data_IF_942697087847
#
_entry.id   IF_942697087847
#
_cell.length_a   1.000
_cell.length_b   1.000
_cell.length_c   1.000
_cell.angle_alpha   90.00
_cell.angle_beta   90.00
_cell.angle_gamma   90.00
#
_symmetry.space_group_name_H-M   'P 1'
#
loop_
_entity.id
_entity.type
_entity.pdbx_description
1 polymer ?
#
# COMPACT_ATOMS: atom_id res chain seq x y z
N UNK A 1 -11.55 34.92 -10.62
CA UNK A 1 -11.40 34.56 -9.59
C UNK A 1 -10.17 35.15 -8.50
N UNK A 2 -10.41 36.04 -8.08
CA UNK A 2 -9.55 36.90 -7.03
C UNK A 2 -8.54 35.95 -6.37
N UNK A 3 -7.40 35.39 -5.82
CA UNK A 3 -6.73 34.77 -4.84
C UNK A 3 -7.09 35.47 -3.64
N UNK A 4 -8.28 34.61 -2.58
CA UNK A 4 -8.07 35.44 -1.49
C UNK A 4 -7.30 35.64 -0.98
N UNK A 5 -7.08 37.24 -0.31
CA UNK A 5 -6.05 37.09 0.82
C UNK A 5 -6.10 36.57 1.93
N UNK A 6 -5.89 35.46 2.40
CA UNK A 6 -5.70 34.77 3.60
C UNK A 6 -5.44 35.96 4.80
N UNK A 7 -5.67 35.52 5.89
CA UNK A 7 -5.87 36.80 7.29
C UNK A 7 -4.87 36.39 7.59
N UNK A 8 -4.21 37.67 7.59
CA UNK A 8 -2.33 36.97 8.85
C UNK A 8 -3.25 36.78 10.12
N UNK A 9 -4.35 36.56 10.48
CA UNK A 9 -4.90 36.86 12.26
C UNK A 9 -4.98 35.48 12.15
N UNK A 10 -5.43 34.65 11.34
CA UNK A 10 -6.02 33.29 10.75
C UNK A 10 -4.46 32.28 10.82
N UNK A 11 -3.86 32.58 10.46
CA UNK A 11 -2.16 32.18 10.17
C UNK A 11 -1.66 32.10 11.33
N UNK A 12 -1.90 33.20 12.20
CA UNK A 12 -1.04 33.09 13.52
C UNK A 12 -2.16 32.02 14.11
N UNK A 13 -3.10 32.80 14.51
CA UNK A 13 -3.81 31.60 15.08
C UNK A 13 -3.58 30.23 15.13
N UNK A 14 -3.54 29.61 13.77
CA UNK A 14 -3.43 28.18 13.81
C UNK A 14 -1.84 28.00 14.04
N UNK A 15 -1.24 28.62 13.62
CA UNK A 15 0.32 28.66 13.77
C UNK A 15 0.71 28.32 15.30
N UNK A 16 0.11 28.96 16.63
CA UNK A 16 -0.27 29.04 18.00
C UNK A 16 -0.75 27.48 18.21
N UNK A 17 -1.78 27.61 17.81
CA UNK A 17 -1.94 26.04 18.34
C UNK A 17 -1.40 25.15 17.76
N UNK A 18 -1.09 24.47 16.64
CA UNK A 18 -0.03 24.16 16.39
C UNK A 18 1.35 23.67 17.15
N UNK A 19 1.58 25.30 17.60
CA UNK A 19 2.77 25.06 18.47
C UNK A 19 2.28 24.58 20.01
N UNK A 20 1.24 24.81 20.13
CA UNK A 20 1.11 24.53 21.75
C UNK A 20 0.34 22.84 21.64
N UNK A 21 0.34 22.26 20.72
CA UNK A 21 -0.14 20.80 20.54
C UNK A 21 1.40 19.83 20.35
N UNK A 22 2.03 20.68 19.62
CA UNK A 22 3.54 19.87 19.64
C UNK A 22 4.00 19.79 20.73
N UNK A 23 3.58 20.86 21.69
CA UNK A 23 4.70 21.44 23.30
C UNK A 23 3.74 20.30 23.90
N UNK A 24 2.49 19.69 24.44
CA UNK A 24 1.49 18.97 24.88
C UNK A 24 2.70 17.30 24.56
N UNK A 25 2.67 17.40 22.83
CA UNK A 25 2.78 16.26 22.78
C UNK A 25 4.07 15.54 23.48
N UNK A 26 5.25 16.81 23.08
CA UNK A 26 6.78 16.57 23.57
C UNK A 26 6.47 16.09 24.77
N UNK A 27 5.77 17.18 25.55
CA UNK A 27 5.65 17.02 27.57
C UNK A 27 5.55 14.94 27.84
N UNK A 28 4.16 14.94 26.94
CA UNK A 28 3.72 13.27 27.06
C UNK A 28 4.69 12.39 26.78
N UNK A 29 5.68 12.89 25.39
CA UNK A 29 6.38 11.15 25.08
C UNK A 29 7.48 11.60 25.94
N UNK A 30 8.12 12.41 26.78
CA UNK A 30 9.16 12.63 27.97
C UNK A 30 8.63 12.13 29.05
N UNK A 31 7.35 12.14 29.35
CA UNK A 31 6.52 11.74 30.65
C UNK A 31 6.76 10.10 30.23
N UNK A 32 5.95 9.73 29.51
CA UNK A 32 6.40 8.13 28.89
C UNK A 32 7.85 7.51 29.17
N UNK A 33 9.04 7.97 28.33
CA UNK A 33 10.36 7.82 29.05
C UNK A 33 10.70 7.67 29.91
N UNK A 34 10.57 8.60 30.77
CA UNK A 34 10.33 8.52 32.25
C UNK A 34 9.71 7.31 32.93
N UNK A 35 8.64 6.91 32.56
CA UNK A 35 8.30 5.94 33.50
C UNK A 35 8.53 4.76 32.58
N UNK A 36 9.23 4.56 31.33
CA UNK A 36 9.81 3.31 31.15
C UNK A 36 10.95 2.99 31.51
N UNK A 37 11.91 4.28 31.38
CA UNK A 37 13.22 3.96 32.09
C UNK A 37 13.22 3.61 33.68
N UNK A 38 12.33 4.28 34.68
CA UNK A 38 11.97 3.44 36.05
C UNK A 38 11.45 1.86 35.53
N UNK A 39 10.55 1.68 35.13
CA UNK A 39 10.53 -0.14 34.86
C UNK A 39 11.44 -0.76 34.69
N UNK A 40 12.28 -0.18 33.71
CA UNK A 40 13.33 -0.75 32.85
C UNK A 40 14.71 -0.70 33.99
N UNK A 41 14.82 0.41 35.05
CA UNK A 41 15.61 0.18 35.82
C UNK A 41 15.23 -1.03 37.37
N UNK A 42 13.95 -1.11 37.36
CA UNK A 42 12.99 -1.71 38.48
C UNK A 42 13.47 -3.74 37.56
N UNK A 43 13.41 -3.21 36.13
CA UNK A 43 13.42 -5.17 35.71
C UNK A 43 14.83 -5.47 35.90
N UNK A 44 16.08 -4.67 35.93
CA UNK A 44 17.48 -4.79 35.51
C UNK A 44 17.74 -4.86 37.00
N UNK A 45 17.28 -4.56 38.32
CA UNK A 45 17.48 -4.99 39.15
C UNK A 45 16.79 -6.74 39.73
N UNK A 46 16.18 -6.77 39.51
CA UNK A 46 15.27 -8.14 39.23
C UNK A 46 15.72 -9.40 38.39
N UNK A 47 16.92 -9.20 37.75
CA UNK A 47 17.27 -10.04 36.76
C UNK A 47 19.34 -9.58 37.07
N UNK A 48 19.69 -9.59 38.25
CA UNK A 48 21.53 -9.48 38.51
C UNK A 48 21.18 -10.91 39.59
N UNK A 49 21.76 -11.60 39.73
CA UNK A 49 21.79 -12.91 40.04
C UNK A 49 21.64 -12.94 41.94
N UNK A 50 20.39 -13.91 42.23
CA UNK A 50 20.11 -14.50 43.55
C UNK A 50 21.35 -15.30 43.90
N UNK A 51 22.52 -15.07 44.12
CA UNK A 51 23.78 -15.57 44.88
C UNK A 51 22.98 -15.20 46.30
N UNK A 52 22.24 -15.13 47.05
CA UNK A 52 22.93 -15.19 48.90
C UNK A 52 22.26 -16.71 49.12
N UNK A 53 22.73 -17.31 49.55
CA UNK A 53 22.55 -18.44 50.79
C UNK A 53 21.28 -17.99 51.65
N UNK A 54 20.62 -18.72 52.26
CA UNK A 54 19.60 -19.21 53.52
C UNK A 54 18.76 -20.40 53.23
N UNK A 55 19.48 -21.72 53.92
CA UNK A 55 19.11 -22.50 54.86
C UNK A 55 17.71 -23.48 54.05
N UNK A 56 18.34 -24.68 53.48
CA UNK A 56 17.14 -26.08 53.99
C UNK A 56 16.13 -26.10 53.20
N UNK A 57 16.25 -27.46 52.27
CA UNK A 57 16.71 -29.10 52.30
C UNK A 57 17.06 -28.88 51.16
N UNK A 58 18.09 -30.37 51.25
CA UNK A 58 18.74 -30.44 49.34
C UNK A 58 17.74 -31.22 48.53
N UNK A 59 16.56 -30.49 47.78
CA UNK A 59 16.57 -31.17 46.72
C UNK A 59 17.36 -31.21 45.33
N UNK A 60 17.78 -32.14 45.60
CA UNK A 60 19.17 -32.99 44.08
C UNK A 60 18.54 -32.47 42.65
N UNK A 61 18.94 -31.35 42.31
CA UNK A 61 18.23 -31.19 41.48
C UNK A 61 19.34 -31.39 40.10
N UNK A 62 18.92 -32.34 39.42
CA UNK A 62 19.91 -33.16 39.03
C UNK A 62 19.75 -32.65 37.54
N UNK A 63 20.92 -33.40 36.67
CA UNK A 63 21.72 -32.68 35.62
C UNK A 63 20.64 -32.70 34.77
N UNK A 64 19.84 -33.28 34.81
CA UNK A 64 18.43 -33.98 33.67
C UNK A 64 17.38 -32.09 34.33
N UNK A 65 16.99 -31.75 35.24
CA UNK A 65 16.38 -30.94 35.71
C UNK A 65 16.76 -29.50 34.90
N UNK A 66 18.02 -29.43 34.95
CA UNK A 66 18.83 -27.70 34.66
C UNK A 66 18.76 -28.24 33.12
N UNK A 67 19.23 -29.47 32.43
CA UNK A 67 18.85 -29.44 30.62
C UNK A 67 17.73 -29.71 30.57
N UNK A 68 16.33 -29.88 31.38
CA UNK A 68 15.24 -29.61 31.20
C UNK A 68 14.74 -28.24 31.01
N UNK A 69 15.22 -27.88 32.14
CA UNK A 69 15.18 -26.50 32.45
C UNK A 69 15.97 -25.33 31.50
N UNK A 70 16.79 -25.57 30.88
CA UNK A 70 17.51 -25.28 29.65
C UNK A 70 16.75 -25.40 28.40
N UNK A 71 16.25 -26.55 27.94
CA UNK A 71 15.74 -26.51 26.88
C UNK A 71 14.16 -26.07 27.02
N UNK A 72 13.37 -26.12 28.32
CA UNK A 72 12.43 -25.29 28.18
C UNK A 72 12.79 -23.77 28.03
N UNK A 73 13.44 -23.15 28.40
CA UNK A 73 13.56 -21.72 28.60
C UNK A 73 13.95 -21.16 26.86
N UNK A 74 15.10 -22.30 26.01
CA UNK A 74 15.40 -22.18 24.68
C UNK A 74 14.10 -22.02 23.75
N UNK A 75 13.18 -23.30 24.21
CA UNK A 75 11.54 -22.86 23.67
C UNK A 75 10.71 -22.04 23.76
N UNK A 76 10.78 -21.36 24.99
CA UNK A 76 10.12 -20.04 25.22
C UNK A 76 10.61 -18.98 24.40
N UNK A 77 11.81 -18.49 24.25
CA UNK A 77 12.42 -17.54 23.25
C UNK A 77 12.09 -17.65 22.07
N UNK A 78 12.20 -18.82 21.57
CA UNK A 78 12.22 -19.36 20.18
C UNK A 78 10.56 -18.84 19.85
N UNK A 79 10.00 -19.72 20.33
CA UNK A 79 8.20 -19.19 20.85
C UNK A 79 8.42 -17.91 20.72
N UNK A 80 9.03 -16.98 21.39
CA UNK A 80 8.77 -15.51 21.71
C UNK A 80 9.22 -14.87 20.58
N UNK A 81 10.41 -15.26 19.92
CA UNK A 81 11.20 -14.71 18.59
C UNK A 81 10.16 -14.85 17.49
N UNK A 82 9.52 -15.92 17.25
CA UNK A 82 8.96 -16.39 16.40
C UNK A 82 7.55 -15.62 16.31
N UNK A 83 6.44 -15.37 17.69
CA UNK A 83 5.74 -14.25 17.51
C UNK A 83 6.05 -13.03 16.84
N UNK A 84 7.29 -12.68 17.72
CA UNK A 84 7.46 -11.06 17.14
C UNK A 84 7.33 -10.77 15.56
N UNK A 85 8.46 -11.84 14.95
CA UNK A 85 8.58 -12.48 13.56
C UNK A 85 7.36 -11.94 12.98
N UNK A 86 6.37 -12.61 13.19
CA UNK A 86 5.06 -12.75 13.01
C UNK A 86 4.16 -11.87 13.33
N UNK A 87 4.36 -11.28 14.13
CA UNK A 87 3.73 -9.75 14.77
C UNK A 87 4.30 -8.51 13.41
N UNK A 88 5.60 -8.78 13.50
CA UNK A 88 6.20 -7.53 12.60
C UNK A 88 5.83 -7.97 11.02
N UNK A 89 5.68 -9.23 10.46
CA UNK A 89 5.37 -9.56 9.39
C UNK A 89 3.82 -8.82 9.15
N UNK A 90 2.91 -9.25 10.03
CA UNK A 90 2.04 -8.31 10.24
C UNK A 90 1.68 -6.99 9.72
N UNK A 91 2.48 -6.41 10.03
CA UNK A 91 3.16 -4.51 10.28
C UNK A 91 2.97 -4.18 8.88
N UNK A 92 3.92 -5.14 8.41
CA UNK A 92 4.53 -5.43 6.81
C UNK A 92 3.35 -5.44 6.11
N UNK A 93 2.44 -5.85 6.14
CA UNK A 93 1.53 -6.08 4.88
C UNK A 93 0.46 -4.46 5.21
N UNK A 94 0.21 -4.60 6.47
CA UNK A 94 -0.21 -2.92 6.67
C UNK A 94 0.60 -1.81 6.07
N UNK A 95 1.75 -1.74 5.85
CA UNK A 95 2.49 -0.78 5.65
C UNK A 95 2.40 -0.88 3.97
N UNK A 96 2.07 -1.90 3.37
CA UNK A 96 1.61 -1.68 1.90
C UNK A 96 0.11 -1.30 1.62
N UNK A 97 -0.49 -1.26 2.53
CA UNK A 97 -2.08 -0.67 2.15
C UNK A 97 -1.85 1.06 2.77
N UNK A 98 -1.09 1.32 3.65
CA UNK A 98 -0.60 2.14 4.54
C UNK A 98 0.02 2.68 3.31
N UNK A 99 0.72 2.62 2.76
CA UNK A 99 1.68 2.90 1.89
C UNK A 99 0.43 3.84 0.45
N UNK A 100 -0.10 2.57 0.10
CA UNK A 100 -1.15 2.75 -0.89
C UNK A 100 -2.49 4.03 -0.59
N UNK A 101 -2.56 3.51 0.75
CA UNK A 101 -3.90 4.69 1.67
C UNK A 101 -2.92 6.83 0.88
N UNK A 102 -1.42 6.27 1.97
CA UNK A 102 -0.81 7.86 1.60
C UNK A 102 -0.65 8.02 -0.08
N UNK A 103 -0.32 6.91 -0.94
CA UNK A 103 -0.75 7.51 -2.29
C UNK A 103 -1.68 8.29 -3.45
N UNK A 104 -2.78 7.56 -2.18
CA UNK A 104 -3.99 8.65 -2.40
C UNK A 104 -3.76 10.16 -2.64
N UNK A 105 -4.43 10.44 -3.83
CA UNK A 105 -4.34 12.02 -4.35
C UNK A 105 -5.57 12.36 -3.13
N UNK A 106 -4.91 12.97 -2.14
CA UNK A 106 -5.64 14.14 -1.32
C UNK A 106 -7.26 14.34 -1.91
N UNK A 107 -7.57 14.24 -3.10
CA UNK A 107 -8.89 14.52 -3.37
C UNK A 107 -9.12 14.02 -3.88
N UNK A 108 -9.10 12.77 -4.01
CA UNK A 108 -9.83 11.55 -4.60
C UNK A 108 -10.29 10.62 -3.54
N UNK A 109 -12.01 10.87 -3.88
CA UNK A 109 -12.77 9.05 -3.56
C UNK A 109 -11.59 8.06 -3.26
N UNK A 110 -11.60 7.36 -2.37
CA UNK A 110 -11.48 5.53 -2.91
C UNK A 110 -12.39 5.50 -4.49
N UNK A 111 -13.23 5.34 -4.59
CA UNK A 111 -13.88 4.99 -5.99
C UNK A 111 -13.24 5.91 -7.34
N UNK A 112 -13.05 6.98 -6.98
CA UNK A 112 -11.81 8.02 -8.07
C UNK A 112 -10.95 7.55 -8.22
N UNK A 113 -10.33 7.19 -7.01
CA UNK A 113 -8.83 6.63 -7.40
C UNK A 113 -8.58 5.36 -7.97
N UNK A 114 -9.95 4.21 -7.79
CA UNK A 114 -9.63 3.30 -8.60
C UNK A 114 -10.11 3.70 -10.30
N UNK A 115 -11.15 4.39 -10.17
CA UNK A 115 -11.22 4.89 -11.94
C UNK A 115 -10.42 5.45 -12.62
N UNK A 116 -9.39 6.42 -11.67
CA UNK A 116 -8.07 6.75 -12.26
C UNK A 116 -6.67 5.53 -12.48
N UNK A 117 -6.84 4.21 -11.39
CA UNK A 117 -6.10 3.35 -11.41
C UNK A 117 -6.03 2.48 -12.75
N UNK A 118 -7.20 2.28 -12.89
CA UNK A 118 -7.73 1.25 -14.09
C UNK A 118 -7.04 1.45 -15.57
N UNK A 119 -6.62 2.60 -16.20
CA UNK A 119 -7.16 2.50 -17.38
C UNK A 119 -4.98 3.69 -17.05
N UNK A 120 -4.43 3.29 -15.74
CA UNK A 120 -3.43 3.86 -16.20
C UNK A 120 -2.03 3.36 -16.44
N UNK A 121 -1.77 2.17 -16.24
CA UNK A 121 -0.63 0.85 -17.21
C UNK A 121 -0.93 1.56 -18.72
N UNK A 122 -2.43 1.20 -19.20
CA UNK A 122 -2.45 1.33 -20.73
C UNK A 122 -2.27 3.01 -21.15
N UNK A 123 -1.90 3.89 -20.30
CA UNK A 123 -2.14 5.42 -20.77
C UNK A 123 -0.37 5.47 -20.32
N UNK A 124 -0.02 4.73 -19.71
CA UNK A 124 1.59 4.86 -19.41
C UNK A 124 1.90 3.86 -20.94
N UNK A 125 1.65 2.90 -21.21
CA UNK A 125 2.25 2.48 -22.34
C UNK A 125 1.79 3.00 -23.83
N UNK A 126 0.61 3.72 -23.71
CA UNK A 126 0.19 4.72 -24.66
C UNK A 126 1.69 5.79 -25.07
N UNK A 127 1.52 6.57 -23.90
CA UNK A 127 2.58 7.29 -24.14
C UNK A 127 4.39 7.27 -24.02
N UNK A 128 4.62 6.43 -23.48
CA UNK A 128 5.95 5.51 -24.12
C UNK A 128 5.52 5.33 -25.18
N UNK A 129 5.35 4.44 -25.67
CA UNK A 129 4.82 4.35 -27.37
C UNK A 129 5.21 4.98 -28.26
N UNK A 130 4.03 6.37 -28.01
CA UNK A 130 4.30 7.99 -28.49
C UNK A 130 5.92 8.66 -28.38
N UNK A 131 6.74 8.75 -27.04
CA UNK A 131 7.49 9.03 -26.99
C UNK A 131 8.43 8.40 -28.29
N UNK A 132 8.45 6.94 -28.22
CA UNK A 132 9.71 5.87 -29.00
C UNK A 132 9.16 6.03 -30.39
N UNK A 133 8.31 6.34 -30.82
CA UNK A 133 8.22 6.10 -32.18
C UNK A 133 8.50 8.39 -32.87
N UNK A 134 8.43 8.81 -31.66
CA UNK A 134 8.39 10.34 -31.92
C UNK A 134 7.31 10.87 -32.70
N UNK A 135 5.66 10.41 -32.02
CA UNK A 135 4.68 11.33 -32.52
C UNK A 135 4.16 12.04 -31.90
N UNK A 136 3.55 12.99 -32.09
CA UNK A 136 3.05 13.75 -31.46
C UNK A 136 2.09 14.09 -30.60
N UNK A 137 1.69 12.98 -30.18
CA UNK A 137 0.70 11.96 -29.23
C UNK A 137 1.18 11.86 -28.00
N UNK A 138 -0.40 12.48 -26.95
CA UNK A 138 0.04 12.07 -25.50
C UNK A 138 -1.31 12.00 -25.31
N UNK A 139 -1.84 10.82 -24.10
CA UNK A 139 -2.95 10.53 -23.31
C UNK A 139 -2.87 10.80 -22.04
N UNK A 140 -3.67 11.20 -21.27
CA UNK A 140 -4.28 11.95 -20.12
C UNK A 140 -5.82 11.25 -19.54
N UNK A 141 -4.97 11.03 -17.98
CA UNK A 141 -6.49 10.60 -17.46
C UNK A 141 -7.16 11.58 -16.70
N UNK A 142 -8.69 11.68 -16.57
CA UNK A 142 -9.41 12.52 -16.48
C UNK A 142 -9.91 12.42 -14.86
N UNK A 143 -10.47 13.36 -14.71
CA UNK A 143 -11.55 12.86 -13.10
C UNK A 143 -12.21 12.16 -12.84
N UNK A 144 -13.14 11.70 -13.89
CA UNK A 144 -13.71 10.85 -14.36
C UNK A 144 -13.70 9.48 -14.54
N UNK A 145 -12.22 9.03 -14.81
CA UNK A 145 -11.82 8.32 -14.94
C UNK A 145 -11.63 8.08 -16.97
N UNK A 146 -12.07 8.83 -17.42
CA UNK A 146 -11.62 8.92 -18.95
C UNK A 146 -10.59 9.23 -19.30
N UNK A 147 -10.08 8.33 -20.63
CA UNK A 147 -8.77 9.02 -21.23
C UNK A 147 -9.01 10.21 -22.43
N UNK A 148 -8.25 11.09 -22.60
CA UNK A 148 -8.13 11.98 -23.58
C UNK A 148 -7.24 11.56 -24.40
N UNK A 149 -6.86 11.40 -25.66
CA UNK A 149 -5.92 11.78 -26.44
C UNK A 149 -5.80 13.29 -27.26
N UNK A 150 -4.34 13.94 -27.10
CA UNK A 150 -3.78 14.76 -27.49
C UNK A 150 -2.73 15.03 -28.67
N UNK A 151 -3.18 15.80 -29.75
CA UNK A 151 -2.38 15.82 -30.74
C UNK A 151 -1.37 17.14 -30.82
N UNK A 152 -0.19 17.36 -30.81
CA UNK A 152 0.33 18.32 -30.94
C UNK A 152 0.25 18.98 -31.98
N UNK A 153 0.39 19.84 -32.35
CA UNK A 153 0.03 20.58 -33.97
C UNK A 153 1.87 21.38 -33.76
N UNK A 154 1.85 21.49 -35.53
CA UNK A 154 3.54 22.06 -35.79
C UNK A 154 3.70 23.37 -35.31
N UNK A 155 2.41 24.48 -34.78
CA UNK A 155 3.00 25.50 -33.93
C UNK A 155 3.32 25.18 -32.19
N UNK A 156 3.07 23.94 -32.09
CA UNK A 156 3.94 23.38 -30.97
C UNK A 156 2.44 22.96 -29.87
N UNK A 157 1.22 23.58 -30.25
CA UNK A 157 -0.11 24.00 -29.55
C UNK A 157 -0.88 22.51 -29.52
N UNK A 158 -1.11 21.69 -28.02
CA UNK A 158 -1.28 20.76 -27.82
C UNK A 158 -3.51 20.26 -28.14
N UNK A 159 -4.17 19.83 -28.87
CA UNK A 159 -4.78 20.04 -29.54
C UNK A 159 -5.97 18.46 -28.75
N UNK A 160 -6.98 18.35 -28.11
CA UNK A 160 -7.91 16.93 -28.28
C UNK A 160 -8.55 16.63 -28.97
N UNK A 161 -8.02 15.88 -29.55
CA UNK A 161 -8.63 14.39 -30.24
C UNK A 161 -9.67 14.55 -29.91
N UNK A 162 -10.90 14.78 -30.36
CA UNK A 162 -12.38 14.24 -29.96
C UNK A 162 -12.80 13.26 -30.21
N UNK A 163 -12.35 12.46 -31.05
CA UNK A 163 -12.44 11.21 -32.46
C UNK A 163 -11.94 10.08 -31.55
N UNK A 164 -10.56 10.50 -31.00
CA UNK A 164 -9.90 9.30 -30.33
C UNK A 164 -10.73 8.70 -29.14
N UNK A 165 -10.91 7.50 -28.69
CA UNK A 165 -11.40 6.72 -27.39
C UNK A 165 -10.45 5.84 -27.17
N UNK A 166 -10.08 5.45 -25.94
CA UNK A 166 -9.32 3.82 -25.39
C UNK A 166 -9.81 2.49 -26.12
N UNK A 167 -9.67 1.63 -26.34
CA UNK A 167 -9.98 0.54 -27.11
C UNK A 167 -10.23 0.13 -25.70
N UNK A 168 -11.72 -0.10 -25.48
CA UNK A 168 -12.41 -0.84 -23.90
C UNK A 168 -11.82 -2.20 -24.31
N UNK A 169 -10.98 -2.80 -23.34
CA UNK A 169 -10.92 -4.15 -23.28
C UNK A 169 -11.78 -4.91 -23.27
N UNK A 170 -12.63 -5.10 -24.37
CA UNK A 170 -13.86 -6.26 -24.06
C UNK A 170 -13.31 -7.84 -23.38
N UNK A 171 -13.01 -8.18 -22.07
CA UNK A 171 -13.33 -9.49 -21.88
C UNK A 171 -14.72 -9.86 -21.90
N UNK A 172 -15.23 -10.39 -23.28
CA UNK A 172 -16.71 -11.08 -23.64
C UNK A 172 -16.41 -11.52 -25.04
N UNK A 173 -14.95 -12.54 -25.00
CA UNK A 173 -15.08 -13.85 -25.69
C UNK A 173 -16.16 -14.96 -25.49
N UNK A 174 -17.54 -14.25 -25.54
CA UNK A 174 -18.46 -15.68 -25.14
C UNK A 174 -18.52 -16.37 -27.00
N UNK A 175 -17.79 -17.25 -26.97
CA UNK A 175 -17.71 -17.71 -28.24
C UNK A 175 -18.90 -19.03 -27.82
N UNK A 176 -20.16 -18.51 -28.48
CA UNK A 176 -20.84 -19.94 -28.12
C UNK A 176 -20.85 -20.31 -29.73
N UNK A 177 -20.74 -21.60 -30.03
CA UNK A 177 -20.34 -22.41 -31.48
C UNK A 177 -22.08 -22.15 -32.12
N UNK A 178 -22.37 -20.53 -32.89
CA UNK A 178 -23.41 -21.17 -33.79
C UNK A 178 -23.54 -22.44 -34.82
N UNK A 179 -24.41 -23.26 -34.33
CA UNK A 179 -24.80 -24.77 -35.00
C UNK A 179 -25.91 -24.44 -35.89
N UNK A 180 -25.41 -23.99 -36.99
CA UNK A 180 -26.37 -23.85 -38.65
C UNK A 180 -26.71 -25.36 -39.83
N UNK A 181 -27.30 -25.98 -39.59
CA UNK A 181 -27.64 -27.16 -40.98
C UNK A 181 -27.36 -26.53 -42.06
N UNK A 182 -27.04 -27.02 -43.21
CA UNK A 182 -26.51 -26.61 -43.91
C UNK A 182 -27.12 -28.15 -44.73
N UNK A 183 -28.42 -28.25 -44.70
CA UNK A 183 -29.09 -29.35 -45.69
C UNK A 183 -29.05 -29.13 -47.34
N UNK A 184 -28.44 -30.20 -48.12
CA UNK A 184 -28.92 -30.57 -49.50
C UNK A 184 -28.39 -29.61 -50.50
N UNK A 185 -28.05 -29.94 -51.19
CA UNK A 185 -28.02 -29.63 -53.26
C UNK A 185 -27.54 -30.42 -53.88
N UNK A 186 -28.28 -31.58 -54.02
CA UNK A 186 -27.62 -32.79 -54.88
C UNK A 186 -27.65 -31.84 -56.33
N UNK A 187 -26.37 -32.34 -57.08
CA UNK A 187 -26.56 -31.94 -58.39
C UNK A 187 -26.02 -32.88 -58.98
N UNK A 188 -26.16 -33.79 -60.18
CA UNK A 188 -25.27 -34.83 -60.26
C UNK A 188 -24.58 -34.38 -61.59
N UNK A 189 -23.21 -35.10 -61.80
CA UNK A 189 -22.74 -35.18 -63.15
C UNK A 189 -23.44 -36.00 -64.59
N UNK A 190 -22.99 -34.57 -65.50
CA UNK A 190 -23.79 -35.83 -67.09
C UNK A 190 -22.58 -34.80 -68.10
N UNK A 191 -21.75 -36.00 -69.00
CA UNK A 191 -20.88 -35.92 -69.87
C UNK A 191 -20.76 -34.95 -70.67
N UNK A 192 -19.54 -34.86 -70.84
CA UNK A 192 -18.82 -33.95 -72.20
C UNK A 192 -17.79 -34.62 -72.49
#
# INVERSE_FOLDING_TARGET
>A
MAPGKLDANLIKSLLDEQSDMLKAEIKSIRDEVMSLKAELTALKSEASPQLQNSASPPSTRTLEDTVTASVKTALRDEKTKCKVVLSQLSENKRLTKDVEEMCQRTCRSRKDQAQYVAPRAQVRSLNDAALENGVNESFNIRKNGEVWGFTKSENGKWRRDVNWKLASTLSHEDQSPSDSPSGNGSTTPSQG
#
